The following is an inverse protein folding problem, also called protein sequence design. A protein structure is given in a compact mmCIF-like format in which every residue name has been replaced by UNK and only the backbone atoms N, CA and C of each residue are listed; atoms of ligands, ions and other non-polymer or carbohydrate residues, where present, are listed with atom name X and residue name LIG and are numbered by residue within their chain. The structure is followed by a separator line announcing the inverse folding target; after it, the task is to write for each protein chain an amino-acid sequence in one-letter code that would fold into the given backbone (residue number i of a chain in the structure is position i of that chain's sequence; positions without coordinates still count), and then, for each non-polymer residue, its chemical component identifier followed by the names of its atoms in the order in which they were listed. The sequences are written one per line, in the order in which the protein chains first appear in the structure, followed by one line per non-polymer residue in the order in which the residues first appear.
data_IF_411904472411
#
_entry.id   IF_411904472411
#
_cell.length_a   1.000
_cell.length_b   1.000
_cell.length_c   1.000
_cell.angle_alpha   90.00
_cell.angle_beta   90.00
_cell.angle_gamma   90.00
#
_symmetry.space_group_name_H-M   'P 1'
#
loop_
_entity.id
_entity.type
_entity.pdbx_description
1 polymer ?
#
# COMPACT_ATOMS: atom_id res chain seq x y z
N UNK A 1 22.96 15.44 15.60
CA UNK A 1 23.86 14.31 14.94
C UNK A 1 25.26 15.11 15.39
N UNK A 2 26.58 14.51 15.49
CA UNK A 2 27.40 14.82 15.91
C UNK A 2 27.84 16.28 14.91
N UNK A 3 27.94 15.87 13.92
CA UNK A 3 28.06 17.34 12.55
C UNK A 3 27.03 18.66 12.92
N UNK A 4 26.21 18.13 13.11
CA UNK A 4 25.32 19.59 13.88
C UNK A 4 25.74 20.21 15.00
N UNK A 5 26.23 19.36 16.01
CA UNK A 5 26.87 19.49 17.09
C UNK A 5 28.24 19.95 17.05
N UNK A 6 29.10 20.36 15.86
CA UNK A 6 30.19 20.71 15.96
C UNK A 6 30.38 21.87 15.35
N UNK A 7 29.23 21.66 14.21
CA UNK A 7 28.84 23.36 13.32
C UNK A 7 28.09 24.11 15.01
N UNK A 8 27.24 23.54 15.60
CA UNK A 8 27.05 24.81 16.82
C UNK A 8 28.29 25.11 17.29
N UNK A 9 28.94 24.42 17.67
CA UNK A 9 30.41 24.50 18.69
C UNK A 9 31.11 25.44 18.12
N UNK A 10 31.46 25.34 16.64
CA UNK A 10 32.20 26.21 15.95
C UNK A 10 31.46 28.03 15.71
N UNK A 11 29.82 28.21 15.64
CA UNK A 11 28.60 28.89 15.68
C UNK A 11 29.22 29.44 17.16
N UNK A 12 29.55 29.31 17.89
CA UNK A 12 29.41 29.41 19.24
C UNK A 12 30.95 30.33 19.29
N UNK A 13 32.03 29.73 19.09
CA UNK A 13 33.38 30.16 19.10
C UNK A 13 33.10 31.31 18.38
N UNK A 14 32.76 31.56 16.85
CA UNK A 14 32.74 32.81 16.29
C UNK A 14 32.01 33.68 16.83
N UNK A 15 30.82 33.33 17.62
CA UNK A 15 30.12 34.34 18.07
C UNK A 15 30.91 35.04 19.46
N UNK A 16 31.54 34.81 20.32
CA UNK A 16 32.20 34.84 21.04
C UNK A 16 34.05 35.95 20.73
N UNK A 17 34.12 36.19 19.30
CA UNK A 17 35.00 37.04 19.07
C UNK A 17 34.57 38.23 18.78
N UNK A 18 36.01 39.02 19.03
CA UNK A 18 35.83 40.38 18.96
C UNK A 18 35.22 41.16 17.93
N UNK A 19 35.52 40.68 16.81
CA UNK A 19 34.97 40.72 15.63
C UNK A 19 33.58 40.72 15.54
N UNK A 20 33.22 39.31 15.96
CA UNK A 20 31.45 39.56 15.88
C UNK A 20 30.84 40.47 16.58
N UNK A 21 31.57 40.41 17.87
CA UNK A 21 30.83 41.28 18.69
C UNK A 21 30.38 42.54 18.32
N UNK A 22 32.01 42.98 17.83
CA UNK A 22 31.42 44.55 17.56
C UNK A 22 31.07 44.77 16.35
N UNK A 23 30.74 43.63 15.26
CA UNK A 23 29.61 44.25 13.96
C UNK A 23 28.51 43.69 14.37
N UNK A 24 27.83 43.22 15.46
CA UNK A 24 26.51 42.82 16.15
C UNK A 24 26.10 41.37 15.33
N UNK A 25 27.03 40.84 14.95
CA UNK A 25 26.36 39.22 14.61
C UNK A 25 25.99 38.35 15.57
N UNK A 26 24.69 38.07 16.00
CA UNK A 26 24.10 36.98 16.57
C UNK A 26 24.50 35.70 15.92
N UNK A 27 24.40 34.63 17.23
CA UNK A 27 24.41 33.26 16.85
C UNK A 27 23.53 32.60 15.35
N UNK A 28 22.28 33.22 15.36
CA UNK A 28 21.48 32.92 14.08
C UNK A 28 22.46 33.21 12.88
N UNK A 29 22.80 34.30 12.71
CA UNK A 29 23.61 34.89 11.59
C UNK A 29 24.65 34.55 11.23
N UNK A 30 25.05 33.98 12.11
CA UNK A 30 26.40 32.78 12.03
C UNK A 30 26.35 31.77 11.68
N UNK A 31 25.24 31.18 12.37
CA UNK A 31 24.72 29.79 11.90
C UNK A 31 24.19 29.61 10.56
N UNK A 32 23.57 30.66 10.12
CA UNK A 32 23.17 30.90 8.35
C UNK A 32 24.12 31.13 7.66
N UNK A 33 25.44 31.73 7.97
CA UNK A 33 26.55 31.98 7.11
C UNK A 33 27.14 30.55 7.21
N UNK A 34 27.45 30.40 7.82
CA UNK A 34 27.88 28.89 8.30
C UNK A 34 27.56 27.67 7.15
N UNK A 35 25.92 27.49 7.27
CA UNK A 35 25.01 26.68 6.59
C UNK A 35 25.13 27.14 4.97
N UNK A 36 25.30 28.57 4.67
CA UNK A 36 25.63 28.64 3.31
C UNK A 36 26.96 28.40 2.98
N UNK A 37 28.21 28.30 3.45
CA UNK A 37 29.43 28.01 3.37
C UNK A 37 29.40 26.49 3.17
N UNK A 38 28.59 25.73 4.19
CA UNK A 38 29.24 24.21 4.59
C UNK A 38 28.32 23.82 2.72
N UNK A 39 27.29 24.29 2.54
CA UNK A 39 26.36 23.58 1.14
C UNK A 39 27.51 23.80 0.37
N UNK A 40 28.27 25.11 0.08
CA UNK A 40 29.14 25.39 -0.92
C UNK A 40 30.17 24.49 -0.75
N UNK A 41 30.48 23.93 0.01
CA UNK A 41 31.70 23.33 0.01
C UNK A 41 31.41 21.76 0.00
N UNK A 42 30.26 21.32 0.16
CA UNK A 42 29.59 19.99 -0.16
C UNK A 42 29.82 20.54 -1.51
N UNK A 43 29.04 21.03 -2.09
CA UNK A 43 28.84 21.18 -3.57
C UNK A 43 30.27 21.22 -4.43
N UNK A 44 31.00 21.64 -4.37
CA UNK A 44 32.37 21.75 -4.73
C UNK A 44 33.07 20.79 -4.92
N UNK A 45 33.16 19.56 -3.71
CA UNK A 45 33.94 18.53 -3.32
C UNK A 45 33.15 17.48 -4.16
N UNK A 46 31.98 17.60 -4.57
CA UNK A 46 31.37 16.20 -4.98
C UNK A 46 31.39 16.76 -7.00
N UNK A 47 31.28 17.95 -6.94
CA UNK A 47 31.59 18.56 -8.72
C UNK A 47 33.26 18.33 -8.96
N UNK A 48 34.08 19.12 -8.12
CA UNK A 48 35.56 18.61 -8.61
C UNK A 48 36.37 17.56 -8.45
N UNK A 49 35.64 16.75 -7.39
CA UNK A 49 36.57 15.59 -6.31
C UNK A 49 36.05 14.31 -7.09
N UNK A 50 34.43 14.46 -7.15
CA UNK A 50 33.35 13.33 -7.25
C UNK A 50 33.14 12.67 -6.19
N UNK A 51 33.47 13.17 -4.72
CA UNK A 51 33.78 12.41 -3.61
C UNK A 51 32.52 12.84 -2.74
N UNK A 52 31.55 12.61 -2.13
CA UNK A 52 30.26 12.47 -1.52
C UNK A 52 30.83 13.17 0.27
N UNK A 53 30.09 13.46 0.79
CA UNK A 53 30.04 13.61 2.34
C UNK A 53 30.39 12.94 3.12
N UNK A 54 29.85 11.74 2.77
CA UNK A 54 29.98 10.29 3.35
C UNK A 54 31.39 9.46 2.86
N UNK A 55 31.97 10.29 1.76
CA UNK A 55 33.20 9.77 1.15
C UNK A 55 33.03 8.76 0.22
N UNK A 56 31.74 8.05 -0.09
CA UNK A 56 30.87 7.29 -1.50
C UNK A 56 31.38 8.12 -2.65
N UNK A 57 31.30 7.82 -3.74
CA UNK A 57 31.58 8.16 -5.06
C UNK A 57 30.00 8.31 -5.56
N UNK A 58 29.83 8.92 -6.79
CA UNK A 58 28.74 9.39 -7.20
C UNK A 58 27.59 8.30 -7.42
N UNK A 59 27.72 7.27 -8.16
CA UNK A 59 26.96 5.95 -8.50
C UNK A 59 27.06 5.15 -7.33
N UNK A 60 27.67 5.32 -5.76
CA UNK A 60 27.48 4.49 -4.92
C UNK A 60 26.20 4.14 -4.25
N UNK A 61 26.13 2.88 -3.91
CA UNK A 61 24.30 2.68 -2.98
C UNK A 61 25.29 2.60 -1.80
N UNK A 62 24.80 2.52 -0.31
CA UNK A 62 24.91 2.50 0.27
C UNK A 62 25.16 1.45 0.90
N UNK A 63 25.86 0.35 2.18
CA UNK A 63 25.70 -0.78 2.27
C UNK A 63 24.17 -1.37 2.69
N UNK A 64 23.47 -2.08 2.45
CA UNK A 64 22.43 -2.87 2.75
C UNK A 64 22.64 -3.98 3.31
N UNK A 65 21.49 -4.17 4.40
CA UNK A 65 21.24 -5.62 5.09
C UNK A 65 20.04 -5.54 5.20
N UNK A 66 19.03 -7.22 4.59
CA UNK A 66 17.72 -7.40 5.02
C UNK A 66 17.90 -8.55 5.59
N UNK A 67 16.67 -8.99 6.15
CA UNK A 67 16.04 -9.64 6.99
C UNK A 67 14.75 -9.80 6.47
N UNK A 68 14.55 -11.12 6.39
CA UNK A 68 12.99 -11.50 6.34
C UNK A 68 12.57 -12.73 6.91
N UNK A 69 11.19 -12.25 7.45
CA UNK A 69 10.39 -12.90 8.21
C UNK A 69 10.86 -12.67 9.85
N UNK A 70 10.95 -11.48 10.32
CA UNK A 70 11.41 -11.12 11.35
C UNK A 70 10.46 -11.10 12.42
N UNK A 71 8.97 -10.92 11.67
CA UNK A 71 7.87 -11.15 12.47
C UNK A 71 7.27 -12.21 12.20
N UNK A 72 7.19 -13.41 13.52
CA UNK A 72 7.18 -14.79 13.58
C UNK A 72 5.17 -15.25 13.62
N UNK A 73 4.56 -13.93 13.88
CA UNK A 73 3.28 -14.29 14.20
C UNK A 73 2.44 -13.30 12.43
N UNK A 74 3.42 -12.61 11.84
CA UNK A 74 3.53 -11.86 10.70
C UNK A 74 3.28 -12.43 9.59
N UNK A 75 2.29 -12.44 8.62
CA UNK A 75 1.72 -13.22 7.37
C UNK A 75 3.00 -13.16 6.28
N UNK A 76 3.65 -12.04 6.71
CA UNK A 76 4.83 -12.11 5.62
C UNK A 76 5.92 -10.49 6.55
N UNK A 77 6.90 -10.53 7.01
CA UNK A 77 7.74 -9.07 7.09
C UNK A 77 9.19 -9.31 6.66
N UNK A 78 9.74 -8.00 6.24
CA UNK A 78 11.15 -7.49 5.96
C UNK A 78 11.27 -6.73 6.37
N UNK A 79 12.69 -6.54 7.21
CA UNK A 79 13.23 -5.20 7.79
C UNK A 79 14.31 -5.25 6.50
N UNK A 80 14.57 -3.95 6.00
CA UNK A 80 15.29 -3.45 5.25
C UNK A 80 15.94 -2.07 5.74
N UNK A 81 17.44 -2.26 5.41
CA UNK A 81 18.39 -1.27 5.76
C UNK A 81 19.16 -0.80 4.38
N UNK A 82 19.30 0.53 4.66
CA UNK A 82 20.09 0.96 3.84
C UNK A 82 20.57 2.00 4.47
N UNK A 83 22.43 1.87 4.79
CA UNK A 83 22.96 2.60 5.49
C UNK A 83 22.38 2.70 6.81
N UNK A 84 21.99 4.39 7.22
CA UNK A 84 21.29 5.20 8.58
C UNK A 84 19.82 4.68 7.93
N UNK A 85 19.32 4.32 6.58
CA UNK A 85 17.41 4.32 6.63
C UNK A 85 17.33 2.94 6.96
N UNK A 86 16.27 2.87 8.07
CA UNK A 86 15.96 1.20 8.20
C UNK A 86 14.16 1.29 8.02
N UNK A 87 13.63 0.39 7.07
CA UNK A 87 12.11 0.25 7.36
C UNK A 87 11.56 -1.32 7.86
N UNK A 88 10.99 -1.04 8.64
CA UNK A 88 9.98 -2.63 9.18
C UNK A 88 9.03 -3.15 8.34
N UNK A 89 8.97 -3.89 7.52
CA UNK A 89 7.36 -3.75 6.35
C UNK A 89 6.82 -4.98 6.71
N UNK A 90 5.70 -5.26 6.43
CA UNK A 90 4.83 -5.82 6.96
C UNK A 90 3.79 -6.31 5.70
N UNK A 91 3.54 -7.53 5.32
CA UNK A 91 2.11 -7.85 4.76
C UNK A 91 1.26 -8.51 5.32
N UNK A 92 0.10 -8.00 5.33
CA UNK A 92 -1.10 -8.73 5.91
C UNK A 92 -2.19 -9.19 4.84
N UNK A 93 -2.37 -10.71 4.47
CA UNK A 93 -3.60 -11.15 3.87
C UNK A 93 -4.72 -10.94 4.26
N UNK A 94 -5.74 -10.51 3.50
CA UNK A 94 -7.45 -10.57 4.50
C UNK A 94 -8.18 -11.45 2.75
N UNK A 95 -9.15 -10.85 3.03
CA UNK A 95 -10.74 -11.20 2.33
C UNK A 95 -10.86 -9.89 2.02
N UNK A 96 -12.15 -10.58 0.75
CA UNK A 96 -12.68 -9.23 0.04
C UNK A 96 -13.51 -8.36 1.19
N UNK A 97 -13.85 -8.22 2.29
CA UNK A 97 -14.33 -7.63 3.61
C UNK A 97 -13.35 -7.06 3.99
N UNK A 98 -12.11 -6.85 3.57
CA UNK A 98 -10.95 -6.29 4.33
C UNK A 98 -10.56 -5.58 3.30
N UNK A 99 -11.14 -5.42 2.01
CA UNK A 99 -11.22 -4.20 1.21
C UNK A 99 -11.23 -3.20 1.64
N UNK A 100 -10.26 -2.04 1.12
CA UNK A 100 -11.00 -0.83 1.42
C UNK A 100 -12.13 -0.03 0.30
N UNK A 101 -12.83 0.29 0.92
CA UNK A 101 -14.04 0.73 -0.37
C UNK A 101 -14.19 2.67 0.01
N UNK A 102 -14.36 3.41 -1.06
CA UNK A 102 -14.63 4.60 -1.04
C UNK A 102 -15.46 5.08 -2.25
N UNK A 103 -16.37 6.02 -1.73
CA UNK A 103 -17.44 6.94 -2.77
C UNK A 103 -16.57 7.59 -3.80
N UNK A 104 -16.91 7.83 -5.07
CA UNK A 104 -16.50 8.69 -5.70
C UNK A 104 -17.07 9.47 -6.47
N UNK A 105 -17.68 10.69 -6.89
CA UNK A 105 -18.43 11.40 -7.25
C UNK A 105 -19.33 11.52 -8.18
N UNK A 106 -18.21 10.74 -9.23
CA UNK A 106 -18.31 10.59 -10.64
C UNK A 106 -18.57 8.62 -10.67
N UNK A 107 -18.70 8.04 -10.04
CA UNK A 107 -19.23 6.79 -9.97
C UNK A 107 -20.41 6.57 -9.16
N UNK A 108 -21.15 5.33 -9.56
CA UNK A 108 -22.73 4.96 -9.17
C UNK A 108 -22.12 3.98 -7.66
N UNK A 109 -21.60 3.53 -7.81
CA UNK A 109 -21.13 2.14 -7.27
C UNK A 109 -19.63 2.29 -6.48
N UNK A 110 -19.31 1.86 -5.07
CA UNK A 110 -18.00 2.16 -4.39
C UNK A 110 -16.83 1.77 -5.42
N UNK A 111 -15.85 2.53 -5.29
CA UNK A 111 -14.45 1.81 -5.42
C UNK A 111 -13.98 0.86 -4.68
N UNK A 112 -13.56 -0.03 -4.66
CA UNK A 112 -12.71 -1.42 -4.23
C UNK A 112 -11.30 -1.48 -4.42
N UNK A 113 -10.75 -1.28 -3.57
CA UNK A 113 -9.16 -1.44 -3.35
C UNK A 113 -8.46 -2.38 -2.56
N UNK A 114 -8.13 -3.40 -3.15
CA UNK A 114 -7.38 -4.65 -2.76
C UNK A 114 -5.79 -4.50 -2.06
N UNK A 115 -5.63 -3.79 -2.85
CA UNK A 115 -3.79 -3.17 -2.05
C UNK A 115 -3.94 -1.84 -1.76
N UNK A 116 -3.37 -2.17 -0.50
CA UNK A 116 -3.42 -1.31 0.11
C UNK A 116 -1.81 -1.01 0.98
N UNK A 117 -1.62 0.17 0.68
CA UNK A 117 0.31 0.46 1.07
C UNK A 117 0.25 1.76 2.38
N UNK A 118 0.37 1.43 3.69
CA UNK A 118 0.49 2.60 4.91
C UNK A 118 1.93 2.83 5.04
N UNK A 119 2.43 3.99 5.01
CA UNK A 119 3.53 4.34 5.68
C UNK A 119 3.34 5.41 6.34
N UNK A 120 4.45 4.84 7.58
CA UNK A 120 4.44 5.22 8.99
C UNK A 120 5.67 5.99 9.53
N UNK A 121 5.93 7.40 9.43
CA UNK A 121 7.15 8.07 10.05
C UNK A 121 7.44 9.07 11.21
N UNK A 122 7.36 7.98 12.03
CA UNK A 122 7.40 8.33 13.33
C UNK A 122 8.50 9.60 13.68
N UNK A 123 8.73 10.89 14.61
CA UNK A 123 10.00 11.33 14.92
C UNK A 123 10.63 10.70 15.99
N UNK A 124 10.87 9.41 16.04
CA UNK A 124 11.98 8.78 16.49
C UNK A 124 13.20 8.82 15.62
N UNK A 125 12.34 8.40 14.22
CA UNK A 125 13.05 7.69 13.14
C UNK A 125 14.41 8.70 12.59
N UNK A 126 13.96 10.12 13.10
CA UNK A 126 15.31 11.19 13.20
C UNK A 126 15.48 11.53 14.53
N UNK A 127 15.01 10.93 15.37
CA UNK A 127 15.50 11.13 17.02
C UNK A 127 15.02 12.31 17.28
N UNK A 128 13.74 12.69 17.09
CA UNK A 128 12.74 13.90 17.64
C UNK A 128 11.92 13.08 18.44
N UNK A 129 11.55 13.42 19.81
CA UNK A 129 10.41 13.57 20.74
C UNK A 129 9.33 13.95 19.93
N UNK A 130 8.42 13.47 19.18
CA UNK A 130 7.02 13.91 18.92
C UNK A 130 5.87 13.21 19.20
N UNK A 131 4.35 13.50 19.79
CA UNK A 131 2.88 12.41 19.91
C UNK A 131 3.29 12.12 18.75
N UNK A 132 2.94 10.46 18.87
CA UNK A 132 2.27 9.50 18.04
C UNK A 132 0.62 11.20 17.31
N UNK A 133 0.43 11.09 16.15
CA UNK A 133 -0.01 11.44 14.85
C UNK A 133 -0.79 11.22 13.83
N UNK A 134 -2.14 11.57 13.88
CA UNK A 134 -2.39 10.98 12.60
C UNK A 134 -1.26 10.93 11.03
N UNK A 135 -1.60 10.35 9.61
CA UNK A 135 -0.44 10.44 9.08
C UNK A 135 -0.51 11.56 8.17
N UNK A 136 0.00 12.14 8.28
CA UNK A 136 0.44 13.58 7.54
C UNK A 136 0.44 13.58 5.47
N UNK A 137 0.33 14.59 5.23
CA UNK A 137 0.97 14.81 3.44
C UNK A 137 1.71 14.11 3.27
N UNK A 138 2.83 14.10 3.87
CA UNK A 138 4.08 13.48 3.69
C UNK A 138 4.20 11.99 3.87
N UNK A 139 3.91 11.22 4.69
CA UNK A 139 3.46 10.18 4.68
C UNK A 139 2.67 9.59 3.89
N UNK A 140 1.17 10.37 3.58
CA UNK A 140 0.26 10.02 2.59
C UNK A 140 1.00 9.28 0.93
N UNK A 141 1.59 10.94 0.49
CA UNK A 141 2.76 10.93 -0.59
C UNK A 141 3.31 9.42 -1.20
N UNK A 142 4.22 9.38 0.28
CA UNK A 142 5.05 8.31 0.26
C UNK A 142 4.74 7.06 0.35
N UNK A 143 4.06 6.74 0.75
CA UNK A 143 2.48 5.38 0.92
C UNK A 143 2.17 5.25 -0.22
N UNK A 144 1.74 6.05 -0.75
CA UNK A 144 1.47 6.06 -2.24
C UNK A 144 2.14 6.12 -2.97
N UNK A 145 3.25 6.68 -3.53
CA UNK A 145 4.17 6.16 -4.24
C UNK A 145 4.61 4.62 -3.86
N UNK A 146 4.76 4.32 -3.00
CA UNK A 146 5.59 2.73 -2.96
C UNK A 146 4.14 1.46 -3.47
N UNK A 147 2.82 2.11 -3.02
CA UNK A 147 1.54 1.40 -3.73
C UNK A 147 1.77 1.22 -5.23
N UNK A 148 2.11 2.66 -5.98
CA UNK A 148 2.03 2.84 -7.64
C UNK A 148 3.37 2.16 -7.59
N UNK A 149 4.18 1.58 -7.01
CA UNK A 149 5.65 1.25 -7.46
C UNK A 149 5.49 -0.30 -7.30
N UNK A 150 4.94 -1.11 -6.46
CA UNK A 150 4.71 -2.34 -6.06
C UNK A 150 3.42 -3.10 -6.93
N UNK A 151 2.31 -2.40 -7.03
CA UNK A 151 0.80 -2.49 -7.72
C UNK A 151 1.18 -3.04 -9.01
N UNK A 152 2.17 -3.16 -10.25
CA UNK A 152 2.23 -3.22 -11.27
C UNK A 152 3.04 -5.33 -11.45
N UNK A 153 3.41 -5.26 -10.04
CA UNK A 153 4.24 -6.32 -9.72
C UNK A 153 2.86 -7.92 -9.29
N UNK A 154 2.04 -7.19 -8.72
CA UNK A 154 1.12 -7.98 -7.90
C UNK A 154 0.32 -8.59 -9.26
N UNK A 155 0.13 -9.92 -8.84
CA UNK A 155 -0.60 -10.63 -9.50
C UNK A 155 -2.19 -9.87 -9.17
N UNK A 156 -3.12 -9.47 -10.36
CA UNK A 156 -3.89 -8.81 -10.61
C UNK A 156 -5.73 -9.69 -10.25
N UNK A 157 -4.84 -11.51 -10.77
CA UNK A 157 -5.79 -12.35 -10.52
C UNK A 157 -6.01 -13.23 -8.48
N UNK A 158 -4.85 -12.72 -7.64
CA UNK A 158 -4.63 -12.57 -6.29
C UNK A 158 -6.19 -12.48 -5.50
N UNK A 159 -6.20 -13.73 -4.61
CA UNK A 159 -7.58 -14.25 -4.03
C UNK A 159 -7.70 -12.81 -2.78
N UNK A 160 -6.43 -12.35 -2.60
CA UNK A 160 -6.88 -11.71 -1.12
C UNK A 160 -6.43 -10.43 -1.41
N UNK A 161 -7.11 -9.81 -0.16
CA UNK A 161 -7.03 -8.69 -0.07
C UNK A 161 -5.69 -8.30 0.61
N UNK A 162 -4.48 -7.41 0.25
CA UNK A 162 -3.42 -6.95 0.29
C UNK A 162 -2.95 -5.76 1.17
N UNK A 163 -2.38 -5.74 2.56
CA UNK A 163 -2.32 -4.78 3.20
C UNK A 163 -0.66 -4.57 3.35
N UNK A 164 0.08 -3.68 2.94
CA UNK A 164 1.37 -3.52 3.52
C UNK A 164 1.43 -2.32 4.53
N UNK A 165 2.26 -2.18 5.63
CA UNK A 165 2.63 -1.21 6.47
C UNK A 165 4.05 -1.57 6.71
N UNK A 166 4.36 -0.10 6.53
CA UNK A 166 5.94 0.41 6.52
C UNK A 166 6.18 0.95 7.62
N UNK A 167 7.06 0.25 8.73
CA UNK A 167 7.34 1.42 9.71
C UNK A 167 9.11 2.19 9.56
N UNK A 168 9.01 2.99 9.93
CA UNK A 168 10.16 3.67 9.27
C UNK A 168 10.83 3.78 10.90
N UNK A 169 11.65 3.09 10.95
CA UNK A 169 12.64 2.68 12.44
C UNK A 169 13.80 3.84 12.50
N UNK A 170 14.62 4.22 11.18
CA UNK A 170 15.78 5.22 11.09
C UNK A 170 15.78 5.55 9.82
N UNK A 171 16.04 6.88 9.24
CA UNK A 171 16.06 7.77 8.35
C UNK A 171 17.03 8.82 8.05
N UNK A 172 17.87 8.40 6.89
CA UNK A 172 18.89 9.79 6.42
C UNK A 172 18.96 9.49 5.12
N UNK A 173 17.57 9.61 4.67
CA UNK A 173 17.45 10.08 2.82
C UNK A 173 16.86 8.53 2.57
N UNK A 174 15.83 8.66 1.64
CA UNK A 174 14.86 8.17 0.81
C UNK A 174 14.42 6.68 1.92
N UNK A 175 13.71 7.10 2.99
CA UNK A 175 12.84 6.25 3.59
C UNK A 175 11.87 5.52 2.44
N UNK A 176 10.99 6.24 1.77
CA UNK A 176 10.37 5.98 0.47
C UNK A 176 10.52 4.50 -0.21
N UNK A 177 11.65 4.77 -0.66
CA UNK A 177 12.62 3.64 -1.33
C UNK A 177 13.00 2.54 -0.52
N UNK A 178 13.13 2.74 0.57
CA UNK A 178 13.52 1.68 1.59
C UNK A 178 12.10 0.92 1.73
N UNK A 179 11.19 1.50 1.61
CA UNK A 179 9.74 1.05 1.76
C UNK A 179 9.23 0.33 0.86
N UNK A 180 9.62 0.65 -0.40
CA UNK A 180 9.41 -0.19 -2.02
C UNK A 180 10.44 -1.52 -1.55
N UNK A 181 11.48 -1.54 -1.32
CA UNK A 181 12.76 -2.51 -1.34
C UNK A 181 12.00 -3.36 -0.54
N UNK A 182 11.53 -3.14 1.10
CA UNK A 182 11.09 -3.85 1.76
C UNK A 182 9.68 -4.70 1.46
N UNK A 183 8.93 -3.52 1.06
CA UNK A 183 7.43 -3.87 0.41
C UNK A 183 7.28 -4.93 -0.44
N UNK A 184 8.54 -4.97 -1.44
CA UNK A 184 8.58 -6.22 -2.35
C UNK A 184 9.06 -7.54 -1.93
N UNK A 185 9.68 -7.25 -1.21
CA UNK A 185 9.98 -8.48 -0.10
C UNK A 185 9.30 -8.88 1.10
N UNK A 186 8.53 -8.60 1.40
CA UNK A 186 7.78 -8.98 2.78
C UNK A 186 6.20 -9.62 1.85
N UNK A 187 6.03 -8.78 0.96
CA UNK A 187 4.72 -9.65 -0.41
C UNK A 187 5.56 -10.86 -0.86
N UNK A 188 6.45 -11.23 -0.73
CA UNK A 188 7.26 -12.29 -1.56
C UNK A 188 7.06 -13.12 0.20
N UNK A 189 7.63 -12.63 1.28
CA UNK A 189 7.56 -13.42 2.93
C UNK A 189 5.99 -13.92 2.83
N UNK A 190 4.91 -13.40 2.42
CA UNK A 190 4.06 -13.77 2.83
C UNK A 190 3.35 -14.70 1.08
N UNK A 191 3.84 -14.90 0.48
CA UNK A 191 3.41 -16.38 -0.26
C UNK A 191 2.84 -15.17 -1.35
N UNK A 192 2.45 -14.12 -1.69
CA UNK A 192 2.07 -13.18 -2.61
C UNK A 192 2.49 -13.21 -4.01
N UNK A 193 1.81 -13.92 -4.84
CA UNK A 193 2.57 -13.96 -6.20
C UNK A 193 2.60 -13.09 -6.70
N UNK A 194 4.26 -12.40 -6.86
CA UNK A 194 4.47 -11.34 -7.22
C UNK A 194 5.36 -11.59 -8.62
N UNK A 195 4.98 -10.79 -9.70
CA UNK A 195 5.81 -11.10 -11.12
C UNK A 195 7.21 -10.87 -11.31
N UNK A 196 7.50 -9.79 -10.56
CA UNK A 196 9.51 -9.45 -10.22
C UNK A 196 9.20 -8.71 -9.35
N UNK A 197 10.56 -8.74 -8.69
CA UNK A 197 10.75 -8.21 -7.38
C UNK A 197 10.82 -6.33 -8.35
N UNK A 198 10.66 -5.65 -7.07
CA UNK A 198 10.72 -4.21 -7.54
C UNK A 198 12.03 -3.35 -6.31
N UNK A 199 12.43 -3.36 -6.59
CA UNK A 199 13.81 -1.77 -6.13
C UNK A 199 13.35 -0.34 -6.43
N UNK A 200 13.99 0.59 -5.49
CA UNK A 200 13.59 1.99 -5.52
C UNK A 200 14.95 2.63 -4.86
N UNK A 201 15.25 3.45 -5.64
CA UNK A 201 16.73 4.13 -5.52
C UNK A 201 16.23 5.91 -5.41
N UNK A 202 16.67 6.42 -4.45
CA UNK A 202 16.65 7.83 -4.75
C UNK A 202 17.72 8.36 -5.65
N UNK A 203 17.36 9.81 -6.40
CA UNK A 203 18.94 10.13 -7.13
C UNK A 203 18.95 11.08 -6.78
N UNK A 204 19.79 12.37 -6.93
CA UNK A 204 20.35 13.49 -6.46
C UNK A 204 20.82 14.63 -8.09
N UNK A 205 20.85 15.66 -7.90
CA UNK A 205 21.52 15.97 -8.98
C UNK A 205 22.15 18.15 -8.25
N UNK A 206 23.10 17.82 -8.95
CA UNK A 206 24.35 19.43 -8.60
C UNK A 206 24.24 20.09 -9.56
N UNK A 207 24.08 21.18 -9.50
CA UNK A 207 24.79 22.30 -10.31
C UNK A 207 25.49 23.55 -10.12
N UNK A 208 26.80 23.55 -10.81
CA UNK A 208 27.76 24.27 -10.36
C UNK A 208 28.45 25.23 -11.85
N UNK A 209 27.79 26.03 -11.75
CA UNK A 209 27.86 26.68 -13.69
C UNK A 209 27.41 25.95 -14.57
N UNK A 210 28.10 25.62 -15.51
CA UNK A 210 28.33 24.65 -16.32
C UNK A 210 28.30 22.91 -16.22
N UNK A 211 28.66 22.62 -14.44
CA UNK A 211 29.21 21.33 -14.43
C UNK A 211 28.03 20.81 -14.24
N UNK A 212 27.59 19.56 -14.03
CA UNK A 212 26.45 18.89 -13.03
C UNK A 212 27.48 17.32 -12.16
N UNK A 213 26.89 17.01 -11.60
CA UNK A 213 26.92 15.45 -11.16
C UNK A 213 25.30 15.22 -10.09
N UNK A 214 25.34 13.93 -11.04
CA UNK A 214 24.07 12.73 -10.92
C UNK A 214 24.61 12.25 -9.66
N UNK A 215 23.94 12.16 -8.53
CA UNK A 215 23.95 10.98 -7.06
C UNK A 215 23.30 10.16 -7.30
N UNK A 216 23.37 8.58 -6.95
CA UNK A 216 22.93 7.32 -6.67
C UNK A 216 22.95 7.13 -5.03
N UNK A 217 21.61 7.35 -4.91
CA UNK A 217 21.12 6.72 -3.33
C UNK A 217 21.66 7.82 -2.52
N UNK A 218 20.72 9.16 -2.40
CA UNK A 218 21.20 10.08 -1.91
C UNK A 218 20.61 9.83 -0.30
N UNK A 219 21.63 11.31 0.57
CA UNK A 219 21.07 11.17 2.29
C UNK A 219 20.16 12.55 2.49
N UNK A 220 20.04 12.76 3.48
CA UNK A 220 18.97 13.66 3.68
C UNK A 220 19.71 15.08 3.88
N UNK A 221 21.32 15.00 3.74
CA UNK A 221 21.88 16.87 3.39
C UNK A 221 22.01 16.75 1.90
N UNK A 222 21.98 15.60 1.42
CA UNK A 222 21.97 15.61 -0.24
C UNK A 222 20.74 16.45 -0.95
N UNK A 223 19.77 15.27 0.06
CA UNK A 223 18.14 16.34 -0.39
C UNK A 223 18.07 17.70 -0.24
N UNK A 224 18.55 18.26 0.88
CA UNK A 224 18.09 19.15 1.33
C UNK A 224 19.08 20.41 0.53
N UNK A 225 20.48 20.41 0.10
CA UNK A 225 21.15 20.87 -0.18
C UNK A 225 21.64 20.65 -2.05
N UNK A 226 21.06 19.59 -2.57
CA UNK A 226 20.65 19.52 -3.47
C UNK A 226 19.63 20.26 -4.86
N UNK A 227 19.83 20.24 -6.12
CA UNK A 227 19.01 20.83 -7.18
C UNK A 227 17.86 20.14 -7.60
N UNK A 228 18.30 18.75 -7.32
CA UNK A 228 17.12 18.01 -8.19
C UNK A 228 17.24 16.81 -6.93
N UNK A 229 15.47 16.00 -6.08
CA UNK A 229 15.81 15.08 -6.13
C UNK A 229 14.72 14.28 -6.80
N UNK A 230 15.05 12.65 -6.90
CA UNK A 230 14.21 12.12 -7.95
C UNK A 230 14.14 10.75 -7.66
N UNK A 231 12.93 10.14 -7.27
CA UNK A 231 12.70 8.64 -6.82
C UNK A 231 12.46 7.45 -8.02
N UNK A 232 13.03 7.03 -8.31
CA UNK A 232 13.18 6.11 -9.23
C UNK A 232 12.81 4.72 -8.74
N UNK A 233 11.06 3.66 -8.92
CA UNK A 233 11.31 2.22 -8.43
C UNK A 233 11.03 1.22 -9.79
N UNK A 234 11.11 0.33 -9.87
CA UNK A 234 10.86 -0.28 -10.81
C UNK A 234 11.87 -1.79 -10.98
N UNK A 235 10.98 -2.67 -12.20
CA UNK A 235 11.70 -3.79 -11.58
C UNK A 235 13.07 -4.42 -12.52
N UNK A 236 13.19 -5.55 -12.81
CA UNK A 236 14.76 -5.65 -14.20
C UNK A 236 14.47 -4.99 -15.61
N UNK A 237 13.26 -5.03 -15.94
CA UNK A 237 12.28 -4.68 -17.61
C UNK A 237 12.28 -3.10 -17.46
N UNK A 238 11.76 -2.57 -16.19
CA UNK A 238 10.94 -1.35 -16.47
C UNK A 238 11.29 -0.65 -15.29
N UNK A 239 10.40 0.98 -15.18
CA UNK A 239 9.82 1.71 -14.15
C UNK A 239 7.92 1.44 -13.83
N UNK A 240 8.05 1.42 -12.66
CA UNK A 240 7.00 1.12 -12.08
C UNK A 240 6.22 2.25 -11.61
N UNK A 241 7.84 3.29 -10.57
CA UNK A 241 6.82 4.39 -10.37
C UNK A 241 8.10 5.63 -10.58
N UNK A 242 8.19 6.49 -10.54
CA UNK A 242 8.86 7.98 -10.59
C UNK A 242 7.94 9.30 -9.61
N UNK A 243 9.12 9.61 -8.97
CA UNK A 243 8.30 11.35 -8.40
C UNK A 243 9.66 11.74 -8.08
N UNK A 244 10.01 13.26 -8.91
CA UNK A 244 10.73 14.20 -9.10
C UNK A 244 10.18 15.30 -8.63
N UNK A 245 11.30 15.84 -8.32
CA UNK A 245 11.22 17.30 -6.72
C UNK A 245 12.25 18.77 -7.63
N UNK A 246 12.06 19.16 -8.54
CA UNK A 246 13.16 20.08 -9.20
C UNK A 246 13.05 21.61 -8.38
N UNK A 247 14.63 22.19 -7.82
CA UNK A 247 14.11 23.24 -7.22
C UNK A 247 14.84 24.47 -7.79
N UNK A 248 15.15 24.22 -9.29
CA UNK A 248 15.23 24.66 -10.12
C UNK A 248 14.57 25.16 -11.77
N UNK A 249 14.92 26.02 -12.40
CA UNK A 249 13.74 26.35 -13.65
C UNK A 249 13.78 25.13 -14.91
N UNK A 250 14.22 24.13 -14.17
CA UNK A 250 14.18 22.97 -15.65
C UNK A 250 15.63 22.64 -15.62
N UNK A 251 15.52 21.21 -16.51
CA UNK A 251 16.59 20.24 -16.40
C UNK A 251 16.66 19.93 -18.21
N UNK A 252 17.72 19.61 -18.58
CA UNK A 252 18.19 19.46 -20.15
C UNK A 252 17.19 17.27 -19.77
N UNK A 253 17.25 17.35 -21.34
CA UNK A 253 16.68 16.10 -21.63
C UNK A 253 18.06 14.79 -21.86
N UNK A 254 19.11 15.68 -21.65
CA UNK A 254 20.60 15.27 -21.61
C UNK A 254 20.45 14.41 -20.15
N UNK A 255 20.64 15.46 -19.20
CA UNK A 255 21.05 15.46 -17.83
C UNK A 255 19.43 14.46 -17.21
N UNK A 256 18.42 14.89 -17.47
CA UNK A 256 17.45 13.71 -17.21
C UNK A 256 17.38 11.86 -17.96
N UNK A 257 18.14 11.83 -19.21
CA UNK A 257 18.41 10.60 -19.30
C UNK A 257 19.75 10.33 -18.60
N UNK A 258 20.45 10.58 -18.53
CA UNK A 258 21.70 10.26 -17.77
C UNK A 258 21.54 9.98 -16.55
N UNK A 259 20.60 10.45 -15.32
CA UNK A 259 19.84 10.69 -14.43
C UNK A 259 19.00 9.08 -14.56
N UNK A 260 18.50 8.92 -15.15
CA UNK A 260 17.29 7.70 -15.22
C UNK A 260 18.08 6.47 -16.00
N UNK A 261 19.55 6.72 -16.53
CA UNK A 261 20.40 5.40 -16.94
C UNK A 261 21.39 5.22 -15.45
N UNK A 262 21.66 6.28 -14.81
CA UNK A 262 22.28 5.98 -13.72
C UNK A 262 21.22 5.26 -12.23
N UNK A 263 20.00 5.38 -12.62
CA UNK A 263 19.12 5.42 -12.01
C UNK A 263 18.96 3.96 -11.78
N UNK A 264 18.60 3.13 -13.05
CA UNK A 264 18.91 1.71 -13.67
C UNK A 264 20.31 1.27 -12.92
N UNK A 265 21.19 1.65 -13.29
CA UNK A 265 22.66 0.84 -12.42
C UNK A 265 22.73 0.89 -10.64
N UNK A 266 21.50 1.71 -10.21
CA UNK A 266 21.80 1.72 -9.12
C UNK A 266 20.41 1.03 -8.67
N UNK A 267 19.15 0.55 -9.08
CA UNK A 267 18.37 -0.23 -8.91
C UNK A 267 19.07 -1.65 -9.33
N UNK A 268 19.52 -2.07 -10.07
CA UNK A 268 19.92 -3.33 -10.57
C UNK A 268 20.75 -4.31 -9.69
N UNK A 269 21.86 -2.81 -9.30
CA UNK A 269 22.71 -3.16 -7.66
C UNK A 269 21.56 -3.59 -5.96
N UNK A 270 20.54 -3.11 -6.05
CA UNK A 270 19.44 -3.30 -5.05
C UNK A 270 19.05 -4.44 -5.67
N UNK A 271 18.61 -4.94 -6.60
CA UNK A 271 17.78 -6.05 -7.22
C UNK A 271 18.63 -7.22 -7.37
N UNK A 272 20.27 -7.05 -7.40
CA UNK A 272 20.98 -8.43 -7.23
C UNK A 272 20.59 -9.03 -5.48
N UNK A 273 21.14 -7.55 -4.35
CA UNK A 273 21.01 -8.19 -3.30
C UNK A 273 19.67 -8.29 -2.80
N UNK A 274 18.64 -8.15 -3.31
CA UNK A 274 17.37 -8.45 -2.84
C UNK A 274 16.73 -10.03 -3.60
N UNK A 275 17.38 -10.05 -4.87
CA UNK A 275 17.19 -11.20 -5.25
C UNK A 275 18.09 -12.53 -4.86
N UNK A 276 18.89 -12.59 -4.03
CA UNK A 276 19.61 -13.39 -2.93
C UNK A 276 18.72 -13.32 -1.36
N UNK A 277 18.41 -12.45 -1.38
CA UNK A 277 16.88 -12.50 -0.23
C UNK A 277 16.19 -13.20 -0.40
N UNK A 278 15.65 -13.07 -1.60
CA UNK A 278 14.05 -13.37 -2.35
C UNK A 278 14.29 -14.91 -2.15
N UNK A 279 15.72 -15.70 -2.41
CA UNK A 279 15.87 -17.33 -2.36
C UNK A 279 16.06 -17.48 -1.06
N UNK A 280 16.22 -17.06 -0.12
CA UNK A 280 15.74 -17.61 1.50
C UNK A 280 15.06 -17.20 2.45
N UNK A 281 14.27 -16.72 1.45
CA UNK A 281 12.44 -17.18 1.33
C UNK A 281 11.97 -17.68 2.33
N UNK A 282 11.46 -18.47 3.12
CA UNK A 282 10.61 -19.66 3.72
C UNK A 282 9.30 -18.63 4.18
N UNK A 283 8.50 -19.41 3.25
CA UNK A 283 7.04 -18.96 3.61
C UNK A 283 6.56 -19.30 4.84
N UNK A 284 6.34 -18.83 5.94
CA UNK A 284 5.31 -19.73 6.77
C UNK A 284 4.04 -20.09 6.72
N UNK A 285 3.34 -21.20 6.25
CA UNK A 285 1.86 -21.25 5.94
C UNK A 285 1.40 -21.57 7.23
N UNK A 286 1.99 -21.60 8.24
CA UNK A 286 1.01 -21.86 9.68
C UNK A 286 0.07 -20.60 9.88
N UNK A 287 0.70 -19.29 9.45
CA UNK A 287 0.02 -17.91 9.68
C UNK A 287 -0.53 -17.08 8.87
N UNK A 288 -0.62 -17.93 7.79
CA UNK A 288 -1.43 -17.74 6.21
C UNK A 288 -2.77 -18.06 6.51
N UNK A 289 -3.85 -16.63 6.10
CA UNK A 289 -5.15 -17.51 6.11
C UNK A 289 -4.94 -18.33 4.81
N UNK A 290 -5.72 -19.74 5.50
CA UNK A 290 -6.04 -20.58 4.28
C UNK A 290 -7.67 -20.20 3.67
N UNK A 291 -7.32 -20.52 2.11
CA UNK A 291 -8.37 -19.79 1.29
C UNK A 291 -8.99 -21.12 0.18
N UNK A 292 -9.96 -21.40 0.31
CA UNK A 292 -10.66 -21.81 -0.97
C UNK A 292 -11.78 -21.08 -1.75
N UNK A 293 -11.70 -21.40 -2.88
CA UNK A 293 -12.84 -21.03 -3.75
C UNK A 293 -13.28 -21.81 -4.77
N UNK A 294 -14.35 -22.03 -4.53
CA UNK A 294 -15.26 -23.14 -5.55
C UNK A 294 -16.46 -22.64 -5.90
N UNK A 295 -17.16 -23.17 -7.04
CA UNK A 295 -18.46 -23.12 -7.27
C UNK A 295 -19.54 -23.93 -6.73
N UNK A 296 -20.84 -23.25 -6.57
CA UNK A 296 -21.74 -24.21 -6.87
C UNK A 296 -22.86 -23.60 -8.01
N UNK A 297 -24.27 -24.12 -7.72
CA UNK A 297 -25.46 -23.79 -8.56
C UNK A 297 -25.87 -22.46 -7.58
N UNK A 298 -25.45 -21.20 -8.70
CA UNK A 298 -25.91 -19.87 -7.77
C UNK A 298 -27.93 -19.99 -7.61
N UNK A 299 -28.45 -20.98 -7.86
CA UNK A 299 -29.62 -21.23 -6.81
C UNK A 299 -29.83 -21.68 -6.12
N UNK A 300 -28.84 -22.67 -5.52
CA UNK A 300 -27.95 -23.16 -4.22
C UNK A 300 -27.24 -21.93 -3.38
N UNK A 301 -26.85 -20.89 -3.74
CA UNK A 301 -26.48 -19.92 -2.89
C UNK A 301 -27.75 -19.36 -1.74
N UNK A 302 -28.82 -19.38 -2.08
CA UNK A 302 -30.27 -19.10 -0.90
C UNK A 302 -30.15 -20.60 0.14
N UNK A 303 -29.39 -21.67 -0.08
CA UNK A 303 -29.33 -22.86 0.37
C UNK A 303 -27.87 -22.55 2.24
N UNK A 304 -26.63 -22.33 1.38
CA UNK A 304 -25.82 -21.35 1.78
C UNK A 304 -26.41 -20.88 2.80
N UNK A 305 -27.03 -19.79 2.79
CA UNK A 305 -27.55 -18.42 3.14
C UNK A 305 -28.60 -18.87 4.55
N UNK A 306 -29.46 -19.78 3.89
CA UNK A 306 -30.51 -20.07 4.81
C UNK A 306 -31.48 -19.18 5.54
N UNK A 307 -32.23 -19.26 6.01
CA UNK A 307 -33.67 -17.97 6.36
C UNK A 307 -33.01 -17.55 7.40
N UNK A 308 -33.09 -16.06 7.06
CA UNK A 308 -32.80 -14.85 7.44
C UNK A 308 -30.92 -14.75 8.23
N UNK A 309 -30.33 -15.36 7.26
CA UNK A 309 -28.70 -15.82 7.31
C UNK A 309 -28.02 -16.45 8.36
N UNK A 310 -29.59 -17.87 8.75
CA UNK A 310 -29.20 -18.55 9.82
C UNK A 310 -28.06 -19.36 9.22
N UNK A 311 -28.42 -20.11 8.61
CA UNK A 311 -27.39 -21.49 7.34
C UNK A 311 -25.96 -20.63 8.27
N UNK A 312 -25.75 -19.50 7.12
CA UNK A 312 -24.18 -18.80 7.00
C UNK A 312 -23.61 -18.74 8.18
N UNK A 313 -24.42 -18.27 9.26
CA UNK A 313 -24.00 -17.83 10.52
C UNK A 313 -23.36 -19.13 11.58
N UNK A 314 -24.19 -19.84 11.48
CA UNK A 314 -23.94 -21.54 11.95
C UNK A 314 -22.51 -22.03 11.48
N UNK A 315 -22.54 -22.20 9.97
CA UNK A 315 -21.04 -22.20 9.61
C UNK A 315 -20.11 -21.84 9.67
N UNK A 316 -20.28 -20.30 10.07
CA UNK A 316 -19.27 -19.41 10.37
C UNK A 316 -18.48 -19.84 11.56
N UNK A 317 -19.41 -19.74 13.20
CA UNK A 317 -19.44 -19.83 13.86
C UNK A 317 -18.57 -21.00 14.21
N UNK A 318 -19.22 -22.37 13.75
CA UNK A 318 -18.69 -23.66 13.79
C UNK A 318 -17.70 -23.98 13.58
N UNK A 319 -17.27 -23.31 12.07
CA UNK A 319 -15.76 -23.52 11.68
C UNK A 319 -14.89 -22.65 11.98
N UNK A 320 -15.33 -21.23 12.49
CA UNK A 320 -14.23 -20.74 13.04
C UNK A 320 -14.08 -19.74 11.45
N UNK A 321 -14.61 -20.07 10.44
CA UNK A 321 -14.12 -18.99 9.27
C UNK A 321 -15.24 -18.28 8.55
N UNK A 322 -14.82 -17.25 7.78
CA UNK A 322 -15.47 -16.05 7.17
C UNK A 322 -15.82 -16.86 5.57
N UNK A 323 -16.65 -16.69 4.91
CA UNK A 323 -17.68 -16.87 4.04
C UNK A 323 -18.06 -15.49 3.00
N UNK A 324 -17.87 -15.43 1.93
CA UNK A 324 -17.93 -14.73 0.85
C UNK A 324 -18.65 -15.14 -0.28
N UNK A 325 -19.79 -14.82 -1.05
CA UNK A 325 -20.60 -15.43 -1.55
C UNK A 325 -21.11 -14.56 -2.80
N UNK A 326 -20.41 -14.73 -4.33
CA UNK A 326 -21.12 -13.89 -4.93
C UNK A 326 -22.42 -14.43 -5.56
N UNK A 327 -23.50 -14.65 -5.92
CA UNK A 327 -24.84 -14.94 -5.84
C UNK A 327 -25.10 -15.13 -7.47
N UNK A 328 -24.40 -13.75 -8.17
CA UNK A 328 -24.60 -14.42 -9.66
C UNK A 328 -23.55 -15.22 -10.33
N UNK A 329 -22.63 -15.35 -10.10
CA UNK A 329 -21.60 -16.45 -10.19
C UNK A 329 -21.57 -17.73 -9.60
N UNK A 330 -22.57 -18.07 -8.56
CA UNK A 330 -22.10 -19.13 -7.71
C UNK A 330 -20.70 -19.24 -7.04
N UNK A 331 -20.06 -18.35 -6.88
CA UNK A 331 -18.36 -18.34 -6.36
C UNK A 331 -19.05 -18.14 -4.83
N UNK A 332 -18.10 -19.31 -3.82
CA UNK A 332 -18.25 -19.49 -2.74
C UNK A 332 -16.73 -19.47 -2.37
N UNK A 333 -16.09 -18.41 -1.43
CA UNK A 333 -14.89 -17.82 -0.80
C UNK A 333 -15.33 -18.45 0.29
N UNK A 334 -14.26 -19.27 0.88
CA UNK A 334 -13.86 -19.53 2.34
C UNK A 334 -12.69 -19.34 2.96
N UNK A 335 -12.67 -18.69 3.91
CA UNK A 335 -11.26 -18.17 4.27
C UNK A 335 -11.09 -18.12 6.13
N UNK A 336 -9.97 -18.87 6.54
CA UNK A 336 -9.97 -19.37 8.12
C UNK A 336 -8.45 -19.51 8.51
N UNK A 337 -7.95 -19.59 9.62
CA UNK A 337 -6.78 -19.30 9.88
C UNK A 337 -6.12 -21.42 9.93
N UNK A 338 -7.09 -22.05 10.49
CA UNK A 338 -6.62 -23.60 9.72
C UNK A 338 -7.38 -23.81 8.68
N UNK A 339 -6.28 -24.55 8.04
CA UNK A 339 -6.86 -25.63 6.75
C UNK A 339 -8.13 -26.52 6.68
N UNK A 340 -7.90 -27.25 7.81
CA UNK A 340 -8.81 -28.60 8.45
C UNK A 340 -10.27 -27.73 8.47
N UNK A 341 -10.40 -26.52 8.86
CA UNK A 341 -11.58 -25.64 9.36
C UNK A 341 -12.20 -25.04 7.96
N UNK A 342 -11.32 -24.58 7.07
CA UNK A 342 -11.80 -24.11 6.16
C UNK A 342 -12.43 -25.28 4.93
N UNK A 343 -11.31 -26.64 5.34
CA UNK A 343 -11.97 -27.92 4.27
C UNK A 343 -12.92 -28.48 4.51
N UNK A 344 -13.33 -28.58 5.60
CA UNK A 344 -14.65 -28.86 6.92
C UNK A 344 -15.49 -28.10 6.63
N UNK A 345 -15.37 -26.60 6.71
CA UNK A 345 -16.78 -25.94 5.74
C UNK A 345 -16.96 -26.11 4.79
N UNK A 346 -16.24 -26.26 3.77
CA UNK A 346 -16.25 -26.60 2.02
C UNK A 346 -17.33 -27.59 1.97
N UNK A 347 -16.55 -28.96 2.88
CA UNK A 347 -17.27 -30.23 2.49
C UNK A 347 -18.91 -30.07 3.09
N UNK A 348 -18.87 -29.27 4.26
CA UNK A 348 -20.41 -28.96 4.62
C UNK A 348 -21.19 -28.03 3.73
N UNK A 349 -20.37 -27.12 3.22
CA UNK A 349 -21.27 -26.40 2.30
C UNK A 349 -21.82 -27.37 0.92
N UNK A 350 -20.77 -28.42 0.61
CA UNK A 350 -21.08 -28.84 -1.02
C UNK A 350 -22.34 -30.11 -0.27
N UNK A 351 -22.00 -30.32 1.05
CA UNK A 351 -23.39 -31.27 1.43
C UNK A 351 -24.49 -31.14 1.50
N UNK A 352 -24.73 -29.97 1.72
CA UNK A 352 -26.13 -29.01 1.76
C UNK A 352 -26.52 -28.42 0.37
N UNK A 353 -25.23 -27.91 -0.47
CA UNK A 353 -25.69 -27.89 -1.99
C UNK A 353 -26.07 -29.32 -3.27
N UNK A 354 -25.58 -30.39 -2.54
CA UNK A 354 -25.25 -31.68 -3.41
C UNK A 354 -26.66 -31.90 -3.04
N UNK A 355 -27.35 -32.26 -1.74
CA UNK A 355 -28.64 -32.48 -1.53
C UNK A 355 -29.60 -32.00 -2.34
N UNK A 356 -29.93 -33.52 -2.99
CA UNK A 356 -31.31 -32.75 -3.85
C UNK A 356 -32.04 -33.06 -2.28
N UNK A 357 -32.61 -31.76 -1.71
CA UNK A 357 -33.72 -31.34 -0.38
C UNK A 357 -35.01 -31.53 -1.28
N UNK A 358 -35.61 -32.60 -1.05
CA UNK A 358 -36.86 -32.37 -1.36
C UNK A 358 -37.52 -32.22 0.14
N UNK A 359 -36.98 -31.20 0.83
CA UNK A 359 -37.73 -30.17 1.60
C UNK A 359 -38.44 -29.56 0.94
N UNK A 360 -39.68 -30.13 0.36
CA UNK A 360 -40.93 -29.21 0.55
C UNK A 360 -41.50 -28.86 1.44
N UNK A 361 -40.50 -28.08 2.08
CA UNK A 361 -41.84 -27.00 2.66
C UNK A 361 -43.08 -26.75 2.31
N UNK A 362 -44.34 -27.24 2.72
CA UNK A 362 -45.78 -27.17 2.57
C UNK A 362 -45.75 -25.73 2.27
N UNK A 363 -45.57 -25.47 1.70
CA UNK A 363 -46.76 -24.40 0.05
C UNK A 363 -46.86 -25.72 -0.25
N UNK A 364 -48.47 -25.38 0.04
CA UNK A 364 -49.52 -25.76 -0.50
C UNK A 364 -49.45 -25.47 -2.08
N UNK A 365 -49.31 -26.59 -3.02
CA UNK A 365 -49.37 -25.83 -4.21
C UNK A 365 -50.33 -24.38 -4.59
N UNK A 366 -49.89 -23.46 -4.65
CA UNK A 366 -50.07 -22.17 -5.35
C UNK A 366 -50.19 -22.54 -6.61
N UNK A 367 -51.62 -23.06 -7.35
CA UNK A 367 -52.03 -23.03 -9.06
C UNK A 367 -51.80 -21.93 -8.98
N UNK A 368 -50.92 -22.08 -10.04
CA UNK A 368 -50.01 -20.82 -11.18
C UNK A 368 -51.10 -21.31 -12.24
N UNK A 369 -52.23 -20.67 -11.73
CA UNK A 369 -53.35 -20.54 -13.17
C UNK A 369 -52.45 -19.65 -13.75
N UNK A 370 -52.10 -19.98 -14.92
CA UNK A 370 -51.48 -19.27 -15.89
C UNK A 370 -51.93 -18.69 -17.63
N UNK A 371 -53.64 -18.82 -17.30
CA UNK A 371 -54.52 -18.10 -17.70
C UNK A 371 -55.21 -16.58 -17.51
N UNK A 372 -54.31 -16.15 -16.18
CA UNK A 372 -54.64 -14.94 -15.98
C UNK A 372 -53.19 -13.85 -16.58
N UNK A 373 -53.95 -13.13 -17.83
CA UNK A 373 -53.40 -12.09 -18.44
C UNK A 373 -53.40 -10.73 -17.48
N UNK A 374 -52.06 -10.24 -17.42
CA UNK A 374 -51.82 -8.95 -16.52
C UNK A 374 -52.52 -8.39 -16.91
N UNK A 375 -53.49 -7.87 -16.00
CA UNK A 375 -54.19 -6.27 -15.83
C UNK A 375 -53.24 -5.35 -16.58
N UNK A 376 -53.54 -4.70 -17.39
CA UNK A 376 -52.63 -3.65 -18.34
C UNK A 376 -53.87 -2.34 -17.90
N UNK A 377 -53.11 -1.71 -17.21
CA UNK A 377 -53.50 0.04 -17.04
C UNK A 377 -53.35 0.77 -17.60
N UNK A 378 -53.98 2.38 -18.04
CA UNK A 378 -53.73 3.16 -18.80
C UNK A 378 -53.54 4.41 -17.99
N UNK A 379 -52.91 5.65 -18.53
CA UNK A 379 -52.78 7.09 -17.76
C UNK A 379 -54.55 6.96 -18.20
N UNK A 380 -55.28 7.89 -16.92
CA UNK A 380 -56.46 8.28 -16.93
C UNK A 380 -57.18 7.18 -16.65
N UNK A 381 -57.18 5.58 -16.15
CA UNK A 381 -58.29 5.15 -16.09
C UNK A 381 -58.94 5.50 -14.30
N UNK A 382 -59.66 5.25 -13.79
CA UNK A 382 -60.12 5.74 -12.33
C UNK A 382 -60.61 4.13 -12.37
N UNK A 383 -59.93 3.78 -10.70
CA UNK A 383 -60.52 2.34 -9.84
C UNK A 383 -61.07 2.69 -8.68
N UNK A 384 -61.69 1.72 -8.34
CA UNK A 384 -62.24 1.71 -6.50
C UNK A 384 -61.79 0.52 -6.14
N UNK A 385 -60.80 0.82 -5.25
CA UNK A 385 -60.09 -0.21 -4.53
C UNK A 385 -60.41 -0.21 -2.98
N UNK A 386 -60.25 -1.12 -2.06
CA UNK A 386 -60.17 -1.43 -0.97
C UNK A 386 -58.70 -0.79 -0.08
N UNK A 387 -58.82 0.06 1.04
CA UNK A 387 -57.11 0.13 1.81
C UNK A 387 -56.97 -1.06 2.31
N UNK A 388 -56.24 -1.76 1.93
CA UNK A 388 -55.42 -2.84 2.45
C UNK A 388 -54.29 -2.45 3.83
N UNK A 389 -53.11 -1.61 3.17
CA UNK A 389 -52.28 -1.29 4.33
C UNK A 389 -52.15 0.26 4.09
N UNK A 390 -51.75 1.03 5.78
CA UNK A 390 -51.41 2.08 5.65
C UNK A 390 -49.76 2.20 6.22
N UNK A 391 -48.71 2.77 5.39
CA UNK A 391 -47.53 2.62 5.89
C UNK A 391 -46.74 3.98 5.53
N UNK A 392 -45.77 4.37 6.63
CA UNK A 392 -45.04 5.99 6.38
C UNK A 392 -45.28 6.62 5.39
N UNK A 393 -44.90 5.73 4.31
CA UNK A 393 -44.45 6.02 2.68
C UNK A 393 -45.14 6.35 1.89
N UNK A 394 -46.62 5.38 2.03
CA UNK A 394 -48.20 5.70 1.21
C UNK A 394 -48.99 4.71 1.71
N UNK A 395 -49.98 4.31 1.00
CA UNK A 395 -51.21 3.82 1.14
C UNK A 395 -51.51 2.82 -0.06
N UNK A 396 -51.75 1.14 0.46
CA UNK A 396 -51.57 0.12 -0.83
C UNK A 396 -53.32 -0.41 -0.70
N UNK A 397 -53.57 -0.11 -1.82
CA UNK A 397 -54.95 -0.04 -2.35
C UNK A 397 -54.97 -0.91 -3.30
N UNK A 398 -56.21 -2.46 -2.50
CA UNK A 398 -56.40 -3.50 -3.68
C UNK A 398 -57.40 -3.34 -4.53
N UNK A 399 -56.95 -3.15 -6.23
CA UNK A 399 -57.88 -2.75 -7.07
C UNK A 399 -58.99 -4.14 -7.35
N UNK A 400 -58.16 -5.31 -6.85
CA UNK A 400 -58.99 -6.64 -7.60
C UNK A 400 -58.42 -7.49 -6.81
N UNK A 401 -58.96 -8.71 -6.94
CA UNK A 401 -58.42 -9.73 -5.68
C UNK A 401 -57.34 -9.97 -6.59
N UNK A 402 -55.64 -9.86 -5.56
CA UNK A 402 -54.24 -10.33 -5.88
C UNK A 402 -53.98 -8.96 -6.66
N UNK A 403 -54.35 -7.96 -6.70
CA UNK A 403 -53.89 -7.21 -7.90
C UNK A 403 -53.31 -5.67 -6.63
N UNK A 404 -52.64 -5.08 -6.09
CA UNK A 404 -52.09 -3.78 -5.04
C UNK A 404 -51.36 -2.36 -5.72
#
# INVERSE_FOLDING_TARGET
SERASELGKIAKQISSDEVAQKEGWDEAIISNVLGKYKKKIVREQIINEGVRADGRGLEEVRPISIETNVLPNAHGSCLFTRGQTQALVVATLGTDRDAQMYDILTEKAPLVEKFMFNYNFPGFSVGEASPLKAPGRRELGHGNLAKRALAPSIDLASPYTIRVVSEILESNGSSSMASVCGGSLALRAAGVNTQKLVAGVAMGLIFEGDKHAVLTDIMGLEDHDGDMDFKVAGTSDGITALQMDIKLGGISLEVLKEALYQAKRGREHILALMTQADKNIEINEDVLPKLELFNVDPSKIVDIIGQAGKTIKEIIEKFEVSIDLDREKGEVKIAGGAKKNVDAAKDYIISITSKENSRSFGKKPFKHDKDRAKPTFNIGDEFVGSVKSVVDFGVFIELKDGVD
#
